data_IF_263589784277
#
_entry.id   IF_263589784277
#
_cell.length_a   1.000
_cell.length_b   1.000
_cell.length_c   1.000
_cell.angle_alpha   90.00
_cell.angle_beta   90.00
_cell.angle_gamma   90.00
#
_symmetry.space_group_name_H-M   'P 1'
#
loop_
_entity.id
_entity.type
_entity.pdbx_description
1 polymer ?
#
# COMPACT_ATOMS: atom_id res chain seq x y z
N UNK A 1 18.88 2.34 17.75
CA UNK A 1 17.47 1.74 17.48
C UNK A 1 17.16 2.56 16.73
N UNK A 2 16.71 2.69 15.24
CA UNK A 2 15.91 3.56 14.66
C UNK A 2 14.02 3.61 15.27
N UNK A 3 14.32 4.67 15.77
CA UNK A 3 12.85 5.47 16.41
C UNK A 3 11.98 5.33 14.64
N UNK A 4 10.61 4.53 14.92
CA UNK A 4 10.00 4.49 13.98
C UNK A 4 9.48 6.21 13.93
N UNK A 5 9.44 6.71 12.67
CA UNK A 5 9.13 8.06 12.77
C UNK A 5 7.55 8.27 13.60
N UNK A 6 7.45 9.72 13.46
CA UNK A 6 5.83 9.68 14.76
C UNK A 6 4.93 9.69 13.59
N UNK A 7 5.56 10.09 12.56
CA UNK A 7 4.39 10.18 11.27
C UNK A 7 3.69 8.84 10.58
N UNK A 8 4.83 7.71 11.17
CA UNK A 8 4.59 6.33 10.65
C UNK A 8 3.90 6.06 11.38
N UNK A 9 3.66 6.12 13.14
CA UNK A 9 2.62 6.24 13.99
C UNK A 9 1.76 6.10 14.04
N UNK A 10 1.63 7.55 13.30
CA UNK A 10 0.01 8.03 13.31
C UNK A 10 -0.49 7.79 12.02
N UNK A 11 0.47 7.86 10.80
CA UNK A 11 -0.26 7.15 9.81
C UNK A 11 -0.96 5.84 10.10
N UNK A 12 -0.03 4.70 10.80
CA UNK A 12 -0.74 3.33 10.76
C UNK A 12 -2.15 3.63 11.94
N UNK A 13 -2.12 4.24 12.73
CA UNK A 13 -3.03 4.19 13.94
C UNK A 13 -4.55 5.25 12.88
N UNK A 14 -4.39 6.28 11.93
CA UNK A 14 -5.21 6.53 11.48
C UNK A 14 -5.38 5.14 10.27
N UNK A 15 -4.73 4.84 9.59
CA UNK A 15 -5.22 3.58 8.72
C UNK A 15 -6.08 2.86 9.05
N UNK A 16 -5.83 2.35 10.47
CA UNK A 16 -6.82 1.50 11.88
C UNK A 16 -8.21 1.98 11.13
N UNK A 17 -8.15 3.01 11.39
CA UNK A 17 -9.70 3.20 11.66
C UNK A 17 -10.98 3.49 10.47
N UNK A 18 -9.58 4.01 9.30
CA UNK A 18 -10.59 4.10 8.05
C UNK A 18 -10.54 2.93 7.42
N UNK A 19 -12.40 2.91 6.21
CA UNK A 19 -12.91 1.72 6.04
C UNK A 19 -12.31 1.27 4.32
N UNK A 20 -11.35 2.07 3.72
CA UNK A 20 -10.88 1.81 2.69
C UNK A 20 -9.54 1.10 3.31
N UNK A 21 -9.34 0.46 1.96
CA UNK A 21 -8.23 -0.66 1.83
C UNK A 21 -6.71 0.46 1.96
N UNK A 22 -5.69 0.08 2.71
CA UNK A 22 -4.66 1.03 2.92
C UNK A 22 -3.38 0.08 2.96
N UNK A 23 -2.01 0.22 2.46
CA UNK A 23 -0.86 -0.53 2.36
C UNK A 23 -0.06 1.16 2.73
N UNK A 24 1.42 0.71 3.86
CA UNK A 24 2.12 1.61 3.63
C UNK A 24 3.41 0.82 3.64
N UNK A 25 4.32 0.94 2.85
CA UNK A 25 5.56 0.98 2.45
C UNK A 25 6.66 1.61 3.21
N UNK A 26 7.89 0.90 3.03
CA UNK A 26 9.23 1.86 3.57
C UNK A 26 9.85 2.49 2.64
N UNK A 27 10.60 3.49 2.55
CA UNK A 27 11.55 3.94 1.65
C UNK A 27 12.33 2.57 0.79
N UNK A 28 12.38 1.31 1.31
CA UNK A 28 12.68 0.29 0.20
C UNK A 28 11.90 -0.32 -0.55
N UNK A 29 10.18 -0.35 -0.40
CA UNK A 29 9.33 -0.65 -1.33
C UNK A 29 8.39 -1.91 0.16
N UNK A 30 9.57 -1.85 0.64
CA UNK A 30 8.82 -3.34 2.17
C UNK A 30 7.50 -2.84 2.23
N UNK A 31 6.71 -3.62 2.66
CA UNK A 31 5.31 -3.50 2.95
C UNK A 31 5.10 -3.58 4.66
N UNK A 32 5.12 -2.69 5.13
CA UNK A 32 5.31 -2.37 6.54
C UNK A 32 4.36 -2.37 7.67
N UNK A 33 3.34 -2.20 6.59
CA UNK A 33 1.72 -2.00 7.27
C UNK A 33 0.63 -2.25 6.61
N UNK A 34 -0.58 -2.75 6.92
CA UNK A 34 -2.00 -2.85 5.79
C UNK A 34 -2.93 -3.32 7.07
N UNK A 35 -4.07 -2.50 6.90
CA UNK A 35 -5.19 -2.61 7.40
C UNK A 35 -6.17 -3.42 7.33
N UNK A 36 -6.85 -3.55 8.19
CA UNK A 36 -8.27 -4.77 8.46
C UNK A 36 -8.77 -4.85 6.62
N UNK A 37 -9.53 -3.73 6.31
CA UNK A 37 -10.02 -3.98 4.37
C UNK A 37 -8.88 -4.36 3.72
N UNK A 38 -7.56 -4.16 3.91
CA UNK A 38 -6.26 -4.12 2.97
C UNK A 38 -6.33 -5.68 3.00
N UNK A 39 -6.87 -6.69 4.27
CA UNK A 39 -6.46 -8.11 4.57
C UNK A 39 -7.33 -8.82 3.19
N UNK A 40 -8.40 -8.37 3.23
CA UNK A 40 -9.40 -8.92 2.13
C UNK A 40 -8.89 -8.71 0.69
N UNK A 41 -7.93 -7.91 0.42
CA UNK A 41 -7.32 -7.65 -0.44
C UNK A 41 -6.15 -8.69 -0.66
N UNK A 42 -5.80 -8.38 0.12
CA UNK A 42 -4.24 -9.55 0.07
C UNK A 42 -4.42 -11.09 0.24
N UNK A 43 -5.45 -11.11 1.08
CA UNK A 43 -6.06 -12.52 1.30
C UNK A 43 -4.97 -13.08 2.64
N UNK A 44 -4.81 -12.42 3.09
CA UNK A 44 -3.83 -12.24 4.56
C UNK A 44 -4.15 -11.39 5.37
N UNK A 45 -4.41 -12.16 6.77
CA UNK A 45 -4.08 -10.70 7.98
C UNK A 45 -2.52 -10.32 8.12
N UNK A 46 -2.41 -9.01 8.42
CA UNK A 46 -1.30 -8.81 8.83
C UNK A 46 -0.70 -8.91 10.27
N UNK A 47 -1.47 -9.79 11.46
CA UNK A 47 -0.96 -10.43 12.48
C UNK A 47 -0.45 -11.92 11.80
N UNK A 48 -0.86 -12.40 11.12
CA UNK A 48 -0.09 -13.55 10.35
C UNK A 48 1.28 -12.87 9.51
N UNK A 49 1.23 -12.72 8.47
CA UNK A 49 2.70 -12.08 7.93
C UNK A 49 3.25 -11.49 8.19
N UNK A 50 3.06 -10.32 9.24
CA UNK A 50 4.03 -9.27 9.67
C UNK A 50 4.17 -8.38 8.32
N UNK A 51 5.64 -7.92 8.45
CA UNK A 51 6.21 -7.31 7.09
C UNK A 51 6.75 -7.92 6.20
N UNK A 52 6.35 -7.33 4.75
CA UNK A 52 6.51 -7.85 3.66
C UNK A 52 7.42 -7.51 2.66
N UNK A 53 8.33 -8.35 1.81
CA UNK A 53 9.20 -7.83 0.78
C UNK A 53 8.55 -7.47 0.06
N UNK A 54 9.03 -6.71 -0.93
CA UNK A 54 8.38 -5.83 -2.35
C UNK A 54 7.44 -6.89 -3.15
N UNK A 55 8.71 -8.03 -3.53
CA UNK A 55 8.55 -9.16 -4.01
C UNK A 55 7.18 -9.78 -3.60
N UNK A 56 6.76 -10.04 -2.35
CA UNK A 56 6.30 -10.87 -1.66
C UNK A 56 4.72 -10.43 -1.42
N UNK A 57 4.50 -8.84 -1.44
CA UNK A 57 2.86 -8.44 -1.01
C UNK A 57 2.76 -8.28 -2.61
N UNK A 58 3.63 -7.81 -3.67
CA UNK A 58 2.90 -8.44 -4.83
C UNK A 58 2.13 -9.08 -5.29
N UNK A 59 3.22 -10.30 -5.32
CA UNK A 59 2.45 -11.51 -5.27
C UNK A 59 0.92 -11.80 -4.94
N UNK A 60 1.09 -11.61 -3.01
CA UNK A 60 -0.26 -11.48 -2.83
C UNK A 60 -1.45 -10.79 -3.30
N UNK A 61 -0.95 -9.46 -3.84
CA UNK A 61 -2.43 -8.75 -4.37
C UNK A 61 -2.06 -8.95 -6.05
N UNK A 62 -1.41 -9.50 -6.32
CA UNK A 62 -2.10 -10.11 -8.28
C UNK A 62 -2.03 -9.18 -9.14
N UNK A 63 -1.31 -8.07 -8.89
CA UNK A 63 -1.29 -7.12 -9.65
C UNK A 63 -0.78 -7.50 -11.07
N UNK A 64 -1.01 -7.50 -12.26
CA UNK A 64 -0.65 -7.30 -13.79
C UNK A 64 -0.22 -6.15 -13.85
N UNK A 65 1.44 -5.99 -14.10
CA UNK A 65 2.29 -5.03 -14.35
C UNK A 65 2.48 -3.92 -13.37
N UNK A 66 2.89 -4.34 -12.16
CA UNK A 66 2.96 -3.55 -10.89
C UNK A 66 4.54 -2.84 -11.17
N UNK A 67 5.09 -3.71 -11.50
CA UNK A 67 6.59 -3.31 -12.24
C UNK A 67 6.91 -1.91 -12.92
N UNK A 68 6.25 -1.38 -13.31
CA UNK A 68 6.10 -0.34 -14.31
C UNK A 68 6.65 1.24 -13.66
N UNK A 69 7.60 1.78 -14.28
CA UNK A 69 8.00 2.96 -14.21
C UNK A 69 6.87 4.04 -13.29
N UNK A 70 5.51 4.13 -14.02
CA UNK A 70 4.63 4.73 -14.17
C UNK A 70 3.45 4.83 -12.92
N UNK A 71 4.30 3.34 -12.34
CA UNK A 71 2.96 2.75 -11.51
C UNK A 71 3.24 3.99 -10.27
N UNK A 72 2.08 4.17 -9.32
CA UNK A 72 1.93 5.74 -8.59
C UNK A 72 2.66 5.36 -7.27
N UNK A 73 2.89 3.89 -6.77
CA UNK A 73 3.72 3.53 -5.88
C UNK A 73 5.05 4.35 -5.91
N UNK A 74 5.85 3.94 -7.25
CA UNK A 74 7.04 4.04 -7.56
C UNK A 74 7.04 5.71 -7.81
N UNK A 75 6.12 6.41 -8.30
CA UNK A 75 6.42 7.68 -8.05
C UNK A 75 6.18 8.23 -6.38
N UNK A 76 5.40 7.80 -5.62
CA UNK A 76 5.28 8.45 -4.47
C UNK A 76 6.64 7.76 -3.46
N UNK A 77 7.42 6.48 -3.83
CA UNK A 77 8.73 6.47 -3.40
C UNK A 77 10.11 7.45 -3.44
N UNK A 78 9.58 8.19 -5.11
CA UNK A 78 10.12 9.34 -5.07
C UNK A 78 9.84 10.69 -4.58
N UNK A 79 9.10 10.57 -3.70
CA UNK A 79 8.54 11.99 -3.33
C UNK A 79 7.70 12.77 -4.07
N UNK A 80 6.81 11.93 -5.35
CA UNK A 80 5.75 12.65 -5.72
C UNK A 80 4.49 11.45 -5.56
N UNK A 81 3.22 12.44 -5.35
CA UNK A 81 2.17 11.82 -5.36
C UNK A 81 1.53 11.39 -6.55
N UNK A 82 0.68 10.44 -6.60
CA UNK A 82 0.12 9.42 -8.26
C UNK A 82 -1.29 8.92 -7.95
N UNK A 83 -1.73 8.81 -9.29
CA UNK A 83 -2.94 8.34 -8.91
C UNK A 83 -2.99 7.21 -10.34
N UNK A 84 -3.85 6.36 -10.37
CA UNK A 84 -3.98 5.02 -11.32
C UNK A 84 -5.30 4.43 -11.00
N UNK A 85 -5.17 3.33 -12.08
CA UNK A 85 -5.95 2.41 -11.83
C UNK A 85 -5.20 0.93 -12.01
N UNK A 86 -5.40 -0.02 -11.06
CA UNK A 86 -4.82 -1.62 -11.53
C UNK A 86 -5.63 -2.77 -11.08
N UNK A 87 -5.63 -3.55 -12.27
CA UNK A 87 -6.49 -5.16 -11.71
C UNK A 87 -6.03 -5.60 -11.08
N UNK A 88 -6.98 -6.22 -9.60
CA UNK A 88 -6.33 -7.16 -8.46
C UNK A 88 -7.32 -8.24 -8.86
N UNK A 89 -6.57 -9.89 -8.88
CA UNK A 89 -7.11 -10.96 -9.07
C UNK A 89 -7.28 -11.40 -7.62
N UNK A 90 -8.72 -11.76 -7.15
CA UNK A 90 -9.11 -12.27 -6.23
C UNK A 90 -8.87 -14.03 -6.07
N UNK A 91 -8.74 -14.42 -4.83
CA UNK A 91 -8.65 -15.40 -4.36
C UNK A 91 -9.58 -16.86 -5.77
N UNK A 92 -10.78 -16.25 -5.56
CA UNK A 92 -12.09 -16.91 -6.71
C UNK A 92 -11.81 -16.99 -8.45
N UNK A 93 -10.46 -16.18 -8.68
CA UNK A 93 -9.99 -15.51 -9.57
C UNK A 93 -10.69 -14.94 -10.47
N UNK A 94 -11.22 -14.22 -9.78
CA UNK A 94 -12.29 -12.41 -10.53
C UNK A 94 -11.12 -11.46 -10.82
N UNK A 95 -11.27 -11.02 -11.29
CA UNK A 95 -10.22 -10.11 -11.94
C UNK A 95 -11.26 -8.50 -11.15
N UNK A 96 -10.65 -7.81 -10.79
CA UNK A 96 -11.42 -6.64 -10.37
C UNK A 96 -11.01 -5.31 -10.50
N UNK A 97 -11.35 -4.16 -11.16
CA UNK A 97 -10.65 -2.80 -10.94
C UNK A 97 -10.70 -2.02 -9.47
N UNK A 98 -9.47 -1.64 -9.42
CA UNK A 98 -9.19 -1.10 -8.80
C UNK A 98 -8.96 0.40 -8.97
N UNK A 99 -9.14 1.66 -8.00
CA UNK A 99 -8.38 2.78 -8.05
C UNK A 99 -7.15 2.63 -6.80
N UNK A 100 -6.66 3.50 -7.41
CA UNK A 100 -5.18 3.51 -6.43
C UNK A 100 -4.64 5.24 -6.16
N UNK A 101 -4.42 5.80 -4.97
CA UNK A 101 -4.04 6.73 -4.67
C UNK A 101 -2.61 6.64 -3.86
N UNK A 102 -1.80 7.07 -4.45
CA UNK A 102 -0.31 6.93 -3.58
C UNK A 102 0.16 8.36 -3.29
N UNK A 103 0.72 8.49 -1.99
CA UNK A 103 1.36 9.10 -1.68
C UNK A 103 2.62 9.46 -0.73
N UNK A 104 3.88 9.98 -0.66
CA UNK A 104 4.86 9.95 -0.08
C UNK A 104 4.49 10.03 1.66
N UNK A 105 4.93 9.25 2.32
CA UNK A 105 5.16 9.50 3.54
C UNK A 105 6.43 10.29 4.16
N UNK A 106 6.68 11.87 4.36
CA UNK A 106 7.77 12.69 4.31
C UNK A 106 7.20 12.84 6.22
N UNK A 107 8.56 13.17 6.85
CA UNK A 107 8.40 13.73 7.91
C UNK A 107 9.01 14.55 8.28
N UNK A 108 9.23 15.24 9.22
CA UNK A 108 10.29 16.77 9.42
C UNK A 108 11.33 17.02 8.64
N UNK A 109 11.89 18.02 8.34
CA UNK A 109 12.79 18.30 7.48
C UNK A 109 13.34 17.56 5.48
N UNK A 110 11.55 16.84 5.60
CA UNK A 110 11.87 16.02 4.00
C UNK A 110 12.05 14.34 4.37
N UNK A 111 12.48 13.75 5.45
CA UNK A 111 13.20 12.33 5.48
C UNK A 111 11.84 11.49 5.12
N UNK A 112 12.13 10.77 4.23
CA UNK A 112 11.39 9.97 3.31
C UNK A 112 11.50 9.14 4.53
N UNK A 113 9.83 8.49 4.81
CA UNK A 113 10.08 7.26 5.94
C UNK A 113 9.03 5.81 4.66
N UNK A 114 8.81 6.44 3.23
CA UNK A 114 8.12 6.01 2.03
C UNK A 114 6.84 6.07 1.83
N UNK A 115 5.85 5.38 1.62
CA UNK A 115 4.80 5.64 0.63
C UNK A 115 3.48 5.16 1.53
N UNK A 116 2.35 5.52 1.50
CA UNK A 116 1.35 5.06 1.34
C UNK A 116 0.22 5.53 0.16
N UNK A 117 -0.42 3.98 0.48
CA UNK A 117 -1.32 3.64 -0.78
C UNK A 117 -2.43 3.41 -0.50
N UNK A 118 -3.75 3.93 -0.66
CA UNK A 118 -5.24 4.11 -0.84
C UNK A 118 -6.12 3.35 -1.83
N UNK A 119 -6.61 2.41 -1.37
CA UNK A 119 -7.46 1.85 -2.93
C UNK A 119 -9.19 2.03 -3.17
N UNK A 120 -9.62 1.81 -3.63
CA UNK A 120 -10.93 1.63 -3.70
C UNK A 120 -11.65 1.20 -5.14
N UNK A 121 -12.75 0.41 -4.72
CA UNK A 121 -13.15 -0.57 -6.19
C UNK A 121 -13.73 0.96 -7.43
N UNK A 122 -13.45 0.90 -8.32
CA UNK A 122 -13.95 1.21 -9.40
C UNK A 122 -15.54 1.20 -9.39
N UNK A 123 -16.06 0.43 -9.34
CA UNK A 123 -17.55 -0.25 -8.98
C UNK A 123 -17.34 -0.82 -7.90
N UNK A 124 -18.88 -0.42 -7.15
CA UNK A 124 -19.23 -1.38 -6.07
C UNK A 124 -19.47 -2.78 -5.81
N UNK A 125 -19.13 -3.77 -5.57
CA UNK A 125 -19.66 -5.22 -5.95
C UNK A 125 -21.59 -5.07 -6.20
#
# INVERSE_FOLDING_TARGET
MAQKGIEVILTRQLAGYLAMPILMVNPQGKLIFYNEPAEKILGRRFDETGELSAEKWLELLGVQNSASADFPLTRALKGQPGQGSLIIRSAAGQDHRWDVTCFPLLGHEGVNYGAVAIFWAASPP
#
